data_IF_915195695848
#
_entry.id   IF_915195695848
#
_cell.length_a   1.000
_cell.length_b   1.000
_cell.length_c   1.000
_cell.angle_alpha   90.00
_cell.angle_beta   90.00
_cell.angle_gamma   90.00
#
_symmetry.space_group_name_H-M   'P 1'
#
loop_
_entity.id
_entity.type
_entity.pdbx_description
1 polymer ?
#
# COMPACT_ATOMS: atom_id res chain seq x y z
N UNK A 1 -39.57 12.37 9.39
CA UNK A 1 -38.67 13.64 8.86
C UNK A 1 -37.45 12.43 8.39
N UNK A 2 -37.83 11.41 7.86
CA UNK A 2 -36.62 10.69 7.41
C UNK A 2 -35.28 10.99 6.62
N UNK A 3 -34.62 11.61 7.09
CA UNK A 3 -33.67 12.09 6.17
C UNK A 3 -32.54 10.81 6.60
N UNK A 4 -32.45 9.64 6.10
CA UNK A 4 -31.61 8.58 6.32
C UNK A 4 -31.81 8.10 4.90
N UNK A 5 -32.23 8.72 3.62
CA UNK A 5 -32.42 8.30 2.27
C UNK A 5 -30.86 9.12 1.50
N UNK A 6 -30.20 7.94 0.62
CA UNK A 6 -29.27 8.19 0.22
C UNK A 6 -27.44 8.42 0.59
N UNK A 7 -26.84 7.97 1.20
CA UNK A 7 -25.47 8.60 1.38
C UNK A 7 -24.68 7.50 0.26
N UNK A 8 -24.86 8.08 -0.90
CA UNK A 8 -23.99 8.21 -2.16
C UNK A 8 -23.34 6.93 -2.20
N UNK A 9 -23.40 5.98 -2.90
CA UNK A 9 -22.15 5.39 -3.68
C UNK A 9 -20.65 5.97 -4.14
N UNK A 10 -21.18 7.40 -4.78
CA UNK A 10 -19.87 7.98 -5.27
C UNK A 10 -18.90 8.67 -4.14
N UNK A 11 -19.54 8.68 -3.08
CA UNK A 11 -18.46 9.29 -1.94
C UNK A 11 -17.48 8.55 -1.25
N UNK A 12 -17.77 7.13 -0.97
CA UNK A 12 -16.96 5.99 -1.15
C UNK A 12 -16.22 6.17 -2.16
N UNK A 13 -16.30 6.18 -2.96
CA UNK A 13 -15.52 5.45 -4.37
C UNK A 13 -14.61 6.92 -4.22
N UNK A 14 -14.77 8.09 -4.21
CA UNK A 14 -13.55 9.09 -4.52
C UNK A 14 -12.36 8.77 -3.37
N UNK A 15 -13.06 7.99 -1.85
CA UNK A 15 -12.05 8.23 -0.75
C UNK A 15 -10.97 6.88 -1.47
N UNK A 16 -11.39 6.02 -1.65
CA UNK A 16 -10.41 4.97 -1.57
C UNK A 16 -9.78 5.29 -3.38
N UNK A 17 -10.22 6.21 -4.36
CA UNK A 17 -9.42 6.52 -5.23
C UNK A 17 -7.98 7.46 -5.04
N UNK A 18 -8.75 8.49 -3.82
CA UNK A 18 -8.23 9.46 -3.35
C UNK A 18 -6.88 8.87 -2.15
N UNK A 19 -7.33 7.43 -1.77
CA UNK A 19 -5.91 6.75 -0.95
C UNK A 19 -4.78 6.38 -1.86
N UNK A 20 -5.21 5.44 -2.80
CA UNK A 20 -4.67 4.97 -3.71
C UNK A 20 -3.63 5.59 -4.76
N UNK A 21 -4.29 7.34 -4.73
CA UNK A 21 -3.14 7.98 -5.26
C UNK A 21 -2.28 8.44 -4.28
N UNK A 22 -2.90 8.66 -3.35
CA UNK A 22 -2.35 9.14 -1.63
C UNK A 22 -0.56 7.55 -1.99
N UNK A 23 -1.31 6.97 -1.86
CA UNK A 23 -0.44 5.95 -1.64
C UNK A 23 0.89 5.43 -2.25
N UNK A 24 0.29 5.66 -4.15
CA UNK A 24 1.37 5.66 -4.85
C UNK A 24 2.38 6.66 -5.15
N UNK A 25 1.60 7.93 -4.33
CA UNK A 25 2.85 9.08 -4.66
C UNK A 25 3.90 8.77 -3.68
N UNK A 26 3.51 8.27 -2.29
CA UNK A 26 4.25 8.28 -0.97
C UNK A 26 5.24 7.06 -1.62
N UNK A 27 4.83 5.55 -2.41
CA UNK A 27 5.73 4.44 -2.81
C UNK A 27 6.58 5.29 -3.80
N UNK A 28 6.19 6.03 -5.14
CA UNK A 28 6.96 6.84 -5.63
C UNK A 28 8.38 7.67 -5.26
N UNK A 29 8.23 8.49 -3.58
CA UNK A 29 8.86 9.36 -3.07
C UNK A 29 9.67 8.14 -2.47
N UNK A 30 9.40 7.01 -2.08
CA UNK A 30 10.05 6.05 -1.04
C UNK A 30 11.37 5.58 -2.16
N UNK A 31 10.38 5.25 -3.25
CA UNK A 31 11.80 4.89 -4.39
C UNK A 31 12.62 5.82 -5.08
N UNK A 32 12.28 6.94 -4.87
CA UNK A 32 13.13 8.09 -5.59
C UNK A 32 14.00 8.75 -4.29
N UNK A 33 13.72 8.21 -2.87
CA UNK A 33 14.72 7.57 -2.24
C UNK A 33 15.27 6.89 -1.95
N UNK A 34 15.41 5.43 -2.10
CA UNK A 34 16.05 4.48 -2.35
C UNK A 34 17.15 4.64 -3.57
N UNK A 35 16.96 4.81 -4.97
CA UNK A 35 16.95 5.47 -5.96
C UNK A 35 18.67 6.52 -5.64
N UNK A 36 18.39 7.39 -4.96
CA UNK A 36 19.23 8.15 -5.08
C UNK A 36 20.42 8.25 -3.73
N UNK A 37 19.70 7.30 -2.72
CA UNK A 37 20.48 7.00 -1.45
C UNK A 37 19.81 5.60 -0.74
N UNK A 38 20.42 4.38 -1.25
CA UNK A 38 20.15 3.41 -1.02
C UNK A 38 20.27 3.37 0.84
N UNK A 39 20.78 3.53 1.41
CA UNK A 39 21.52 3.21 2.58
C UNK A 39 20.32 4.42 3.77
N UNK A 40 19.85 5.65 3.18
CA UNK A 40 18.48 5.91 3.98
C UNK A 40 17.24 5.85 3.49
N UNK A 41 17.05 4.94 2.22
CA UNK A 41 15.59 4.26 1.97
C UNK A 41 15.23 3.37 3.00
N UNK A 42 15.92 2.55 3.81
CA UNK A 42 15.05 1.67 4.73
C UNK A 42 14.47 2.10 6.14
N UNK A 43 14.68 3.39 6.13
CA UNK A 43 14.12 4.51 7.70
C UNK A 43 12.69 4.59 7.15
N UNK A 44 12.68 5.33 5.92
CA UNK A 44 11.29 5.48 4.80
C UNK A 44 10.55 4.56 5.07
N UNK A 45 10.93 3.24 4.39
CA UNK A 45 10.10 1.96 4.79
C UNK A 45 9.52 1.72 5.74
N UNK A 46 10.47 1.63 6.89
CA UNK A 46 9.98 1.63 8.04
C UNK A 46 8.96 2.61 8.46
N UNK A 47 8.81 3.67 8.01
CA UNK A 47 7.85 4.53 8.36
C UNK A 47 6.52 4.27 7.69
N UNK A 48 6.84 3.99 6.23
CA UNK A 48 5.80 3.57 5.31
C UNK A 48 4.73 2.14 5.96
N UNK A 49 5.63 1.28 7.28
CA UNK A 49 5.04 0.28 7.30
C UNK A 49 3.82 0.54 8.15
N UNK A 50 4.28 1.94 9.49
CA UNK A 50 3.22 2.45 10.35
C UNK A 50 2.24 3.28 9.32
N UNK A 51 2.42 4.49 8.57
CA UNK A 51 1.65 5.21 6.91
C UNK A 51 0.26 3.95 6.62
N UNK A 52 0.96 2.68 6.44
CA UNK A 52 0.00 1.84 5.49
C UNK A 52 -0.77 1.07 6.79
N UNK A 53 -0.23 0.59 7.84
CA UNK A 53 -1.15 0.27 8.92
C UNK A 53 -1.89 0.97 9.17
N UNK A 54 -2.01 2.42 9.29
CA UNK A 54 -2.43 3.50 9.83
C UNK A 54 -3.91 3.70 8.63
N UNK A 55 -3.67 3.48 7.29
CA UNK A 55 -4.19 3.81 6.15
C UNK A 55 -5.39 2.50 6.17
N UNK A 56 -5.17 1.45 6.48
CA UNK A 56 -5.64 0.21 6.61
C UNK A 56 -6.69 0.22 7.92
N UNK A 57 -6.24 0.51 8.72
CA UNK A 57 -7.30 0.83 10.03
C UNK A 57 -7.77 1.56 9.99
N UNK A 58 -8.11 2.73 9.34
CA UNK A 58 -8.54 4.21 9.01
C UNK A 58 -9.88 3.25 8.14
N UNK A 59 -9.43 2.70 6.40
CA UNK A 59 -10.60 2.23 6.08
C UNK A 59 -11.36 1.05 6.35
N UNK A 60 -10.82 0.31 7.18
CA UNK A 60 -11.83 -0.87 7.92
C UNK A 60 -12.52 -0.42 8.72
N UNK A 61 -12.57 0.99 9.84
CA UNK A 61 -12.88 1.72 10.84
C UNK A 61 -14.27 1.96 9.75
N UNK A 62 -14.39 2.71 8.43
CA UNK A 62 -14.95 3.20 7.32
C UNK A 62 -15.83 2.30 7.47
N UNK A 63 -15.51 0.73 7.15
CA UNK A 63 -16.55 -0.44 6.40
C UNK A 63 -17.32 -0.86 7.48
N UNK A 64 -16.63 -0.58 8.93
CA UNK A 64 -17.13 -1.36 9.96
C UNK A 64 -18.61 -0.11 10.20
N UNK A 65 -18.72 0.97 10.44
CA UNK A 65 -19.47 1.65 10.38
C UNK A 65 -20.75 1.73 9.02
N UNK A 66 -20.53 1.48 8.29
CA UNK A 66 -20.98 0.89 6.88
C UNK A 66 -22.26 -0.62 6.87
N UNK A 67 -21.19 -1.59 7.17
CA UNK A 67 -21.13 -2.77 7.31
C UNK A 67 -21.72 -3.39 8.57
N UNK A 68 -21.99 -2.45 9.40
CA UNK A 68 -22.21 -3.51 10.55
C UNK A 68 -21.39 -4.44 11.40
N UNK A 69 -20.11 -4.17 10.82
CA UNK A 69 -19.13 -5.59 11.21
C UNK A 69 -18.25 -4.64 12.70
N UNK A 70 -18.14 -5.82 13.10
CA UNK A 70 -17.92 -5.49 14.68
C UNK A 70 -16.24 -4.81 14.31
N UNK A 71 -15.67 -3.57 14.76
CA UNK A 71 -14.44 -2.77 14.89
C UNK A 71 -13.43 -3.36 15.61
N UNK A 72 -14.29 -3.46 16.68
CA UNK A 72 -12.89 -4.57 17.60
C UNK A 72 -12.35 -5.65 16.94
N UNK A 73 -12.89 -6.77 16.18
CA UNK A 73 -12.25 -7.79 15.12
C UNK A 73 -11.66 -7.07 14.29
N UNK A 74 -11.99 -6.23 13.35
CA UNK A 74 -10.79 -5.46 11.94
C UNK A 74 -9.95 -5.48 13.00
N UNK A 75 -9.84 -3.91 13.89
CA UNK A 75 -8.83 -3.55 14.87
C UNK A 75 -8.08 -4.72 15.21
N UNK A 76 -8.14 -5.93 15.86
CA UNK A 76 -7.86 -7.25 16.34
C UNK A 76 -7.07 -7.48 15.26
N UNK A 77 -7.84 -8.17 13.64
CA UNK A 77 -6.97 -8.95 12.68
C UNK A 77 -6.01 -7.42 11.98
N UNK A 78 -6.17 -6.57 12.00
CA UNK A 78 -5.03 -5.18 11.24
C UNK A 78 -4.27 -5.55 12.43
N UNK A 79 -4.00 -5.31 13.34
CA UNK A 79 -2.83 -4.92 14.44
C UNK A 79 -2.08 -6.52 14.62
N UNK A 80 -2.60 -7.65 14.70
CA UNK A 80 -1.75 -9.01 13.97
C UNK A 80 -1.36 -8.74 12.95
N UNK A 81 -1.94 -8.42 12.01
CA UNK A 81 -1.28 -8.51 10.80
C UNK A 81 -0.03 -7.43 10.67
N UNK A 82 0.17 -6.19 10.92
CA UNK A 82 0.81 -5.27 10.87
C UNK A 82 2.27 -5.49 11.84
N UNK A 83 1.46 -5.95 13.39
CA UNK A 83 2.48 -6.27 14.33
C UNK A 83 3.36 -7.16 13.95
N UNK A 84 2.75 -8.52 13.15
CA UNK A 84 3.53 -9.41 12.60
C UNK A 84 4.30 -9.51 11.47
N UNK A 85 3.66 -8.44 10.41
CA UNK A 85 4.88 -8.16 9.24
C UNK A 85 6.03 -6.88 9.92
N UNK A 86 5.97 -6.06 11.25
CA UNK A 86 7.12 -5.50 11.46
C UNK A 86 8.07 -6.31 12.21
N UNK A 87 7.37 -7.66 12.85
CA UNK A 87 8.17 -8.54 13.38
C UNK A 87 8.86 -9.03 12.44
N UNK A 88 8.65 -9.36 11.11
CA UNK A 88 9.20 -10.18 9.70
C UNK A 88 10.60 -9.01 9.78
N UNK A 89 9.78 -8.03 9.56
CA UNK A 89 11.23 -6.38 9.62
C UNK A 89 11.78 -6.25 10.36
N UNK A 90 11.91 -6.41 11.82
CA UNK A 90 12.88 -6.83 12.52
C UNK A 90 13.82 -7.71 12.72
N UNK A 91 13.07 -8.84 12.17
CA UNK A 91 13.90 -10.28 11.96
C UNK A 91 15.44 -10.35 10.92
N UNK A 92 14.32 -9.27 9.41
CA UNK A 92 15.56 -9.25 8.43
C UNK A 92 17.00 -8.01 8.78
N UNK A 93 16.80 -6.81 9.57
CA UNK A 93 17.64 -6.17 10.91
C UNK A 93 18.46 -7.11 11.21
N UNK A 94 17.90 -8.06 11.84
CA UNK A 94 18.85 -9.13 12.48
C UNK A 94 20.02 -10.12 11.69
N UNK A 95 19.35 -10.39 10.70
CA UNK A 95 19.76 -10.86 9.48
C UNK A 95 20.90 -9.93 8.65
N UNK A 96 20.86 -8.78 8.63
CA UNK A 96 21.77 -7.67 8.00
C UNK A 96 22.65 -7.71 8.74
N UNK A 97 22.18 -7.25 10.05
CA UNK A 97 22.99 -7.43 11.24
C UNK A 97 24.53 -8.03 11.09
N UNK A 98 24.07 -10.10 10.79
CA UNK A 98 25.00 -10.59 10.45
C UNK A 98 26.02 -10.97 9.35
N UNK A 99 25.31 -9.61 8.88
CA UNK A 99 26.21 -9.37 7.23
C UNK A 99 26.04 -10.30 6.24
N UNK A 100 24.64 -11.20 6.16
CA UNK A 100 24.26 -11.66 5.31
C UNK A 100 23.41 -11.15 4.43
N UNK A 101 22.72 -9.91 4.78
CA UNK A 101 21.84 -9.05 3.91
C UNK A 101 23.45 -7.84 3.71
N UNK A 102 23.57 -7.07 2.09
CA UNK A 102 24.07 -5.78 2.35
C UNK A 102 23.22 -4.56 2.88
N UNK A 103 23.82 -3.88 3.14
CA UNK A 103 23.01 -2.71 4.13
C UNK A 103 22.06 -1.53 2.77
N UNK A 104 22.41 -2.22 1.77
CA UNK A 104 22.34 -1.18 0.80
C UNK A 104 21.07 -1.68 0.29
N UNK A 105 20.83 -3.32 0.25
CA UNK A 105 20.02 -4.12 0.13
C UNK A 105 18.63 -4.56 0.75
N UNK A 106 19.20 -3.94 2.17
CA UNK A 106 17.73 -4.62 3.22
C UNK A 106 16.41 -3.07 2.96
N UNK A 107 16.47 -2.02 2.05
CA UNK A 107 15.40 -1.57 2.21
C UNK A 107 14.70 -2.13 1.06
N UNK A 108 14.95 -3.11 -0.33
CA UNK A 108 14.69 -3.54 -1.02
C UNK A 108 13.65 -4.87 -0.21
N UNK A 109 14.32 -5.23 0.76
CA UNK A 109 13.90 -6.43 1.40
C UNK A 109 12.87 -5.99 2.32
N UNK A 110 12.76 -4.53 3.48
CA UNK A 110 11.38 -3.66 3.82
C UNK A 110 10.51 -3.84 2.64
N UNK A 111 10.64 -3.36 1.55
CA UNK A 111 9.79 -3.28 0.47
C UNK A 111 9.31 -4.16 0.42
N UNK A 112 9.62 -5.37 -0.04
CA UNK A 112 8.87 -6.43 -0.39
C UNK A 112 8.20 -6.99 0.87
N UNK A 113 8.41 -7.14 2.07
CA UNK A 113 7.36 -7.22 3.36
C UNK A 113 6.10 -6.42 3.04
N UNK A 114 6.41 -5.02 3.05
CA UNK A 114 5.77 -4.12 3.30
C UNK A 114 4.76 -4.26 1.93
N UNK A 115 5.02 -4.84 0.82
CA UNK A 115 4.46 -5.47 -0.74
C UNK A 115 3.00 -6.40 0.32
N UNK A 116 3.69 -7.33 0.71
CA UNK A 116 3.19 -8.44 0.86
C UNK A 116 2.06 -8.17 1.88
N UNK A 117 2.21 -7.71 2.76
CA UNK A 117 1.43 -7.29 4.35
C UNK A 117 0.56 -6.53 3.46
N UNK A 118 0.79 -5.58 2.60
CA UNK A 118 -0.30 -4.61 2.04
C UNK A 118 -1.10 -5.09 0.51
N UNK A 119 -0.42 -6.35 0.03
CA UNK A 119 -1.54 -7.14 -0.80
C UNK A 119 -2.26 -7.95 -0.09
N UNK A 120 -1.60 -8.78 1.21
CA UNK A 120 -3.15 -9.86 2.17
C UNK A 120 -3.86 -8.53 2.33
N UNK A 121 -3.43 -7.47 2.96
CA UNK A 121 -4.63 -6.56 3.77
C UNK A 121 -5.45 -6.00 2.69
N UNK A 122 -5.24 -5.89 1.74
CA UNK A 122 -6.08 -5.29 0.60
C UNK A 122 -6.84 -7.01 0.25
N UNK A 123 -7.42 -7.78 0.75
CA UNK A 123 -8.14 -8.81 0.29
C UNK A 123 -9.07 -8.66 0.88
N UNK A 124 -8.75 -8.19 2.33
CA UNK A 124 -9.73 -7.44 3.02
C UNK A 124 -10.43 -6.34 2.98
N UNK A 125 -9.73 -4.79 3.01
CA UNK A 125 -9.72 -3.79 2.69
C UNK A 125 -9.81 -3.02 1.53
N UNK A 126 -9.86 -3.81 0.33
CA UNK A 126 -10.22 -3.91 -1.39
C UNK A 126 -9.06 -3.92 -1.85
N UNK A 127 -9.47 -3.94 -3.07
CA UNK A 127 -8.74 -4.62 -4.40
C UNK A 127 -7.59 -3.75 -4.37
N UNK A 128 -7.90 -2.20 -4.74
CA UNK A 128 -7.36 -1.17 -4.94
C UNK A 128 -5.75 -0.75 -3.76
N UNK A 129 -6.14 -1.22 -2.34
CA UNK A 129 -4.97 -1.49 -1.96
C UNK A 129 -3.85 -2.47 -2.04
N UNK A 130 -4.67 -3.64 -2.48
CA UNK A 130 -4.06 -4.84 -3.68
C UNK A 130 -2.95 -4.31 -4.63
N UNK A 131 -3.23 -3.64 -5.34
CA UNK A 131 -2.57 -2.88 -6.81
C UNK A 131 -1.48 -2.26 -5.89
N UNK A 132 -1.89 -1.25 -5.15
CA UNK A 132 -0.26 -0.58 -4.72
C UNK A 132 0.92 -1.43 -3.95
N UNK A 133 0.21 -2.87 -3.18
CA UNK A 133 1.01 -3.60 -2.56
C UNK A 133 1.49 -4.64 -3.93
N UNK A 134 1.53 -4.91 -5.30
CA UNK A 134 1.49 -5.36 -6.51
C UNK A 134 2.59 -4.49 -6.53
N UNK A 135 2.08 -2.90 -6.88
CA UNK A 135 3.01 -1.95 -7.40
C UNK A 135 4.54 -2.19 -6.73
N UNK A 136 4.30 -1.89 -5.58
CA UNK A 136 5.82 -2.20 -4.40
C UNK A 136 6.87 -3.78 -4.44
N UNK A 137 6.16 -4.73 -4.97
CA UNK A 137 6.73 -5.57 -5.31
C UNK A 137 7.34 -5.74 -6.57
N UNK A 138 6.64 -5.23 -7.75
CA UNK A 138 7.63 -5.02 -8.94
C UNK A 138 8.68 -4.15 -8.85
N UNK A 139 8.13 -2.63 -8.10
CA UNK A 139 8.76 -1.51 -8.13
C UNK A 139 10.28 -2.80 -7.21
N UNK A 140 10.60 -3.29 -6.07
CA UNK A 140 11.62 -3.53 -5.70
C UNK A 140 12.17 -4.91 -6.43
N UNK A 141 11.84 -5.18 -7.31
CA UNK A 141 12.65 -6.25 -8.40
C UNK A 141 13.14 -5.05 -9.28
N UNK A 142 12.30 -4.49 -10.12
CA UNK A 142 12.99 -3.88 -11.13
C UNK A 142 14.57 -2.87 -10.56
N UNK A 143 14.04 -2.63 -9.27
CA UNK A 143 15.63 -1.59 -8.64
C UNK A 143 16.83 -2.81 -8.95
N UNK A 144 16.07 -3.71 -8.34
CA UNK A 144 17.98 -4.42 -8.16
C UNK A 144 18.40 -4.40 -9.42
N UNK A 145 17.38 -4.81 -11.03
CA UNK A 145 17.69 -5.20 -12.49
C UNK A 145 18.14 -3.78 -13.08
N UNK A 146 17.67 -2.76 -12.78
CA UNK A 146 18.04 -1.30 -13.46
C UNK A 146 18.12 -0.22 -12.71
N UNK A 147 19.39 0.50 -13.42
CA UNK A 147 19.80 1.48 -12.69
C UNK A 147 19.00 2.75 -13.81
N UNK A 148 18.63 3.71 -12.47
CA UNK A 148 17.95 4.66 -13.03
C UNK A 148 16.72 4.64 -12.83
N UNK A 149 16.04 3.77 -12.42
CA UNK A 149 14.40 2.62 -12.79
C UNK A 149 13.16 3.92 -12.82
N UNK A 150 13.31 5.01 -11.51
CA UNK A 150 12.27 5.79 -11.38
C UNK A 150 11.53 6.49 -12.01
N UNK A 151 12.06 6.09 -13.71
CA UNK A 151 11.12 6.57 -14.80
C UNK A 151 9.83 5.45 -15.04
N UNK A 152 10.74 4.32 -15.36
CA UNK A 152 9.81 3.48 -15.04
C UNK A 152 9.02 2.96 -14.50
N UNK A 153 9.20 3.51 -13.04
CA UNK A 153 8.48 3.33 -11.80
C UNK A 153 7.12 4.62 -12.01
N UNK A 154 7.45 5.64 -12.71
CA UNK A 154 6.13 7.14 -13.13
C UNK A 154 5.98 6.69 -14.02
N UNK A 155 5.99 5.77 -14.92
CA UNK A 155 4.81 5.25 -15.58
C UNK A 155 4.16 4.29 -15.39
N UNK A 156 4.58 3.02 -14.61
CA UNK A 156 3.87 2.32 -14.07
C UNK A 156 2.76 2.47 -13.32
N UNK A 157 3.21 3.64 -12.30
CA UNK A 157 2.30 4.33 -11.64
C UNK A 157 1.28 4.91 -12.09
N UNK A 158 1.33 5.98 -13.00
CA UNK A 158 0.43 6.50 -14.19
C UNK A 158 -0.12 5.36 -14.66
N UNK A 159 -0.14 4.56 -15.05
CA UNK A 159 -0.64 2.92 -15.86
C UNK A 159 -1.66 2.66 -15.37
N UNK A 160 -1.26 2.70 -13.84
CA UNK A 160 -2.02 1.80 -12.48
C UNK A 160 -3.42 2.75 -12.58
N UNK A 161 -3.33 4.28 -12.35
CA UNK A 161 -4.43 5.46 -12.23
C UNK A 161 -5.11 5.45 -13.36
N UNK A 162 -4.46 5.51 -14.22
CA UNK A 162 -5.16 5.47 -15.97
C UNK A 162 -5.91 4.78 -16.29
N UNK A 163 -5.81 2.78 -15.85
CA UNK A 163 -6.34 1.66 -15.79
C UNK A 163 -7.74 1.77 -14.88
N UNK A 164 -7.43 2.21 -13.25
CA UNK A 164 -8.24 2.60 -12.52
C UNK A 164 -9.35 3.48 -13.09
N UNK A 165 -9.26 4.53 -13.74
CA UNK A 165 -10.51 5.31 -14.01
C UNK A 165 -11.12 5.30 -15.25
N UNK A 166 -10.07 4.39 -16.43
CA UNK A 166 -11.20 3.51 -17.33
C UNK A 166 -12.10 2.72 -17.08
N UNK A 167 -11.67 2.05 -16.11
CA UNK A 167 -12.45 0.49 -15.86
C UNK A 167 -13.52 1.36 -15.01
N UNK A 168 -13.44 2.39 -14.25
CA UNK A 168 -14.24 3.23 -13.58
C UNK A 168 -15.69 3.53 -14.29
N UNK A 169 -15.34 4.48 -15.31
CA UNK A 169 -15.70 5.25 -16.15
C UNK A 169 -16.67 3.87 -17.38
N UNK A 170 -15.80 2.90 -17.33
CA UNK A 170 -16.85 1.61 -18.02
C UNK A 170 -17.78 1.02 -17.72
N UNK A 171 -17.33 0.91 -16.08
CA UNK A 171 -18.65 0.18 -15.62
C UNK A 171 -19.90 1.43 -14.91
N UNK A 172 -19.55 2.86 -14.82
CA UNK A 172 -20.51 3.70 -15.29
C UNK A 172 -21.30 3.58 -16.32
N UNK A 173 -20.71 3.37 -17.27
CA UNK A 173 -21.40 3.46 -18.76
C UNK A 173 -22.07 2.33 -18.77
N UNK A 174 -21.73 0.97 -18.50
CA UNK A 174 -22.44 0.02 -18.26
C UNK A 174 -23.70 -0.52 -17.43
N UNK A 175 -23.92 0.45 -16.24
CA UNK A 175 -24.79 0.91 -15.41
C UNK A 175 -26.08 1.94 -15.66
N UNK A 176 -26.37 2.16 -16.97
CA UNK A 176 -26.83 2.78 -18.03
C UNK A 176 -27.56 2.37 -18.63
#
# INVERSE_FOLDING_TARGET
MSEDAIIIPKKRFHIEEALLILLLILSLVGIGITDFSPSDGYGYWIIMMFVFALSAIIIGWRQSKHRSVDFKKILREQSIHWFTSLMIVGGAFLIQKSGRIQTDDIGLVILLILSLSTILDGLRVGWRFSLVGIFLGVSAVIAVYTEHFLWIELLIALLIVLATIVWEVWQAKKAY
#
